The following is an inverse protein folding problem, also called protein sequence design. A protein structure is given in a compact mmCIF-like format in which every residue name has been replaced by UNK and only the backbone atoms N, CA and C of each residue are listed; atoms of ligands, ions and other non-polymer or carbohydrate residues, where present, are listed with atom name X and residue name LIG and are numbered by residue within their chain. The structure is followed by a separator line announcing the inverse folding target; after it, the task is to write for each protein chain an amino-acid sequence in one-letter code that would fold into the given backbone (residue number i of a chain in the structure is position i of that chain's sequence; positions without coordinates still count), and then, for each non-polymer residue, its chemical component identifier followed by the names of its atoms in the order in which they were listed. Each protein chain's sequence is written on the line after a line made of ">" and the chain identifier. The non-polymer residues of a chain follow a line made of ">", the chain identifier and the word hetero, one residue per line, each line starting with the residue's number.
data_IF_837203333805
#
_entry.id   IF_837203333805
#
_cell.length_a   1.000
_cell.length_b   1.000
_cell.length_c   1.000
_cell.angle_alpha   90.00
_cell.angle_beta   90.00
_cell.angle_gamma   90.00
#
_symmetry.space_group_name_H-M   'P 1'
#
loop_
_entity.id
_entity.type
_entity.pdbx_description
1 polymer ?
#
# COMPACT_ATOMS: atom_id res chain seq x y z
N UNK A 1 -11.91 83.70 49.75
CA UNK A 1 -12.13 84.03 48.61
C UNK A 1 -11.52 82.72 47.56
N UNK A 2 -11.52 81.79 47.17
CA UNK A 2 -11.22 80.87 46.04
C UNK A 2 -12.38 80.43 45.15
N UNK A 3 -11.76 80.90 43.86
CA UNK A 3 -12.53 81.11 42.41
C UNK A 3 -13.24 79.42 42.11
N UNK A 4 -14.65 79.89 41.61
CA UNK A 4 -15.28 78.56 41.69
C UNK A 4 -14.47 78.41 40.02
N UNK A 5 -14.08 76.91 40.17
CA UNK A 5 -13.58 76.06 38.93
C UNK A 5 -14.77 76.25 38.14
N UNK A 6 -14.95 76.93 36.61
CA UNK A 6 -15.72 77.21 35.81
C UNK A 6 -16.23 75.35 35.18
N UNK A 7 -17.68 75.42 35.06
CA UNK A 7 -18.38 74.28 34.78
C UNK A 7 -17.74 73.93 33.71
N UNK A 8 -17.28 72.78 33.23
CA UNK A 8 -16.89 72.35 32.06
C UNK A 8 -18.39 72.01 31.13
N UNK A 9 -18.48 72.75 30.25
CA UNK A 9 -19.57 72.52 29.12
C UNK A 9 -19.76 71.38 29.09
N UNK A 10 -21.27 70.80 29.40
CA UNK A 10 -21.66 69.72 29.18
C UNK A 10 -21.61 69.14 27.69
N UNK A 11 -21.82 70.21 26.86
CA UNK A 11 -21.69 70.26 25.06
C UNK A 11 -20.98 70.93 24.90
N UNK A 12 -19.88 70.00 24.11
CA UNK A 12 -18.93 71.08 23.18
C UNK A 12 -18.76 70.08 21.30
N UNK A 13 -19.67 71.22 20.54
CA UNK A 13 -19.51 71.27 19.04
C UNK A 13 -18.26 70.89 18.80
N UNK A 14 -17.81 69.62 18.27
CA UNK A 14 -16.78 69.38 17.91
C UNK A 14 -16.85 70.50 16.54
N UNK A 15 -15.50 70.97 16.45
CA UNK A 15 -15.09 71.37 15.57
C UNK A 15 -15.32 71.17 13.69
N UNK A 16 -15.79 71.96 13.12
CA UNK A 16 -15.51 71.52 11.64
C UNK A 16 -14.54 71.02 10.66
N UNK A 17 -14.54 69.79 10.82
CA UNK A 17 -13.15 69.43 9.73
C UNK A 17 -13.88 69.36 8.37
N UNK A 18 -13.26 69.98 7.40
CA UNK A 18 -13.08 69.87 6.07
C UNK A 18 -13.03 68.87 5.09
N UNK A 19 -13.63 68.45 4.51
CA UNK A 19 -12.96 67.14 4.24
C UNK A 19 -13.36 65.77 4.69
N UNK A 20 -13.74 65.83 6.08
CA UNK A 20 -14.38 64.45 6.71
C UNK A 20 -15.42 64.54 6.64
N UNK A 21 -16.25 63.01 6.36
CA UNK A 21 -17.72 62.62 6.38
C UNK A 21 -18.67 63.69 7.67
N UNK A 22 -19.57 64.27 7.60
CA UNK A 22 -20.39 65.15 8.37
C UNK A 22 -20.27 64.36 9.69
N UNK A 23 -20.03 64.49 10.65
CA UNK A 23 -20.49 63.39 12.42
C UNK A 23 -21.60 63.99 12.60
N UNK A 24 -22.45 62.48 12.92
CA UNK A 24 -23.72 62.04 13.31
C UNK A 24 -24.11 63.12 14.15
N UNK A 25 -25.18 63.63 13.92
CA UNK A 25 -25.93 64.46 15.35
C UNK A 25 -25.86 63.77 16.77
N UNK A 26 -26.05 64.84 17.33
CA UNK A 26 -25.67 64.21 18.69
C UNK A 26 -27.19 63.37 19.58
N UNK A 27 -27.65 63.34 19.26
CA UNK A 27 -28.75 62.13 19.25
C UNK A 27 -29.36 61.10 18.09
N UNK A 28 -27.86 60.84 17.38
CA UNK A 28 -27.98 59.27 16.21
C UNK A 28 -27.84 58.49 17.42
N UNK A 29 -29.01 57.67 16.68
CA UNK A 29 -29.35 56.27 17.89
C UNK A 29 -28.26 55.46 16.55
N UNK A 30 -27.08 54.61 16.60
CA UNK A 30 -26.36 54.04 15.73
C UNK A 30 -27.26 52.34 16.19
N UNK A 31 -28.21 51.69 15.24
CA UNK A 31 -28.70 50.39 15.69
C UNK A 31 -28.13 49.24 14.61
N UNK A 32 -26.75 49.57 14.53
CA UNK A 32 -25.50 48.90 14.19
C UNK A 32 -25.28 47.93 14.88
N UNK A 33 -25.62 46.91 15.04
CA UNK A 33 -25.16 45.71 16.40
C UNK A 33 -24.56 44.28 15.15
N UNK A 34 -23.41 44.13 15.60
CA UNK A 34 -23.43 42.53 15.63
C UNK A 34 -23.34 41.35 16.63
N UNK A 35 -24.31 39.96 16.04
CA UNK A 35 -23.81 39.28 16.80
C UNK A 35 -23.28 38.27 16.30
N UNK A 36 -22.69 37.46 17.20
CA UNK A 36 -22.23 36.18 16.87
C UNK A 36 -22.89 35.07 17.59
N UNK A 37 -23.08 34.01 16.98
CA UNK A 37 -23.63 32.54 17.44
C UNK A 37 -22.55 31.69 17.35
N UNK A 38 -22.93 31.58 19.02
CA UNK A 38 -22.32 30.03 19.83
C UNK A 38 -22.38 28.93 18.94
N UNK A 39 -21.70 27.87 18.64
CA UNK A 39 -21.57 26.81 18.34
C UNK A 39 -21.40 25.65 19.29
N UNK A 40 -22.18 25.39 19.62
CA UNK A 40 -22.22 24.40 20.62
C UNK A 40 -21.34 22.76 19.97
N UNK A 41 -20.49 22.08 20.38
CA UNK A 41 -20.37 20.74 19.87
C UNK A 41 -21.30 19.89 20.20
N UNK A 42 -21.80 19.27 19.57
CA UNK A 42 -22.67 18.31 19.48
C UNK A 42 -22.50 16.62 20.30
N UNK A 43 -22.92 16.82 21.51
CA UNK A 43 -23.08 15.47 22.44
C UNK A 43 -24.24 14.48 22.04
N UNK A 44 -24.22 13.33 21.91
CA UNK A 44 -24.59 12.52 21.27
C UNK A 44 -25.31 11.90 22.69
N UNK A 45 -26.53 12.86 23.04
CA UNK A 45 -27.40 13.06 24.32
C UNK A 45 -29.21 12.04 23.83
N UNK A 46 -29.10 11.48 22.89
CA UNK A 46 -30.69 11.56 22.35
C UNK A 46 -30.72 10.36 22.83
N UNK A 47 -32.37 10.09 22.97
CA UNK A 47 -32.75 8.80 23.22
C UNK A 47 -32.87 8.07 22.13
N UNK A 48 -33.47 8.39 21.09
CA UNK A 48 -33.06 7.25 20.05
C UNK A 48 -31.78 6.54 19.50
N UNK A 49 -31.66 5.14 19.38
CA UNK A 49 -30.30 4.60 19.19
C UNK A 49 -29.88 4.80 17.57
N UNK A 50 -28.28 5.16 18.13
CA UNK A 50 -27.96 5.74 16.61
C UNK A 50 -27.67 4.89 15.58
N UNK A 51 -28.16 5.13 14.19
CA UNK A 51 -27.92 4.12 13.18
C UNK A 51 -26.53 3.38 13.08
N UNK A 52 -26.50 2.40 12.22
CA UNK A 52 -25.71 1.63 12.63
C UNK A 52 -24.69 2.00 11.94
N UNK A 53 -24.90 2.54 10.98
CA UNK A 53 -23.43 3.25 9.94
C UNK A 53 -23.08 4.85 11.42
N UNK A 54 -23.57 5.45 11.89
CA UNK A 54 -23.12 6.46 12.39
C UNK A 54 -22.01 5.69 13.80
N UNK A 55 -22.82 4.30 14.45
CA UNK A 55 -22.05 3.65 15.19
C UNK A 55 -20.97 3.45 14.62
N UNK A 56 -20.53 2.80 13.26
CA UNK A 56 -19.41 2.41 12.96
C UNK A 56 -18.62 3.63 12.26
N UNK A 57 -18.86 4.82 11.79
CA UNK A 57 -17.80 6.20 12.19
C UNK A 57 -17.51 6.87 13.49
N UNK A 58 -18.19 6.45 14.36
CA UNK A 58 -17.71 6.64 15.70
C UNK A 58 -16.59 5.79 15.91
N UNK A 59 -16.85 4.40 15.84
CA UNK A 59 -16.06 3.62 16.03
C UNK A 59 -14.64 3.28 15.22
N UNK A 60 -14.39 3.75 13.95
CA UNK A 60 -13.57 4.81 13.12
C UNK A 60 -12.76 5.49 13.70
N UNK A 61 -13.65 6.65 14.10
CA UNK A 61 -13.01 7.97 14.90
C UNK A 61 -12.02 7.78 16.23
N UNK A 62 -12.74 6.63 16.93
CA UNK A 62 -12.12 6.15 18.36
C UNK A 62 -10.22 5.73 18.04
N UNK A 63 -10.09 4.96 16.91
CA UNK A 63 -9.31 4.01 16.44
C UNK A 63 -7.67 5.06 16.60
N UNK A 64 -8.24 7.01 17.07
CA UNK A 64 -6.66 7.17 16.97
C UNK A 64 -6.97 7.95 18.68
N UNK A 65 -7.92 7.68 19.19
CA UNK A 65 -7.32 7.73 21.21
C UNK A 65 -6.62 7.15 21.90
N UNK A 66 -6.21 7.88 22.88
CA UNK A 66 -4.69 7.84 23.16
C UNK A 66 -5.08 6.33 24.55
N UNK A 67 -6.48 5.65 24.62
CA UNK A 67 -6.85 4.91 25.28
C UNK A 67 -6.42 3.64 24.49
N UNK A 68 -5.86 2.96 24.58
CA UNK A 68 -5.26 1.41 24.25
C UNK A 68 -6.86 0.35 24.14
N UNK A 69 -7.29 0.55 25.44
CA UNK A 69 -8.93 -0.05 25.39
C UNK A 69 -9.74 0.14 24.75
N UNK A 70 -9.99 1.26 24.37
CA UNK A 70 -10.44 2.11 23.24
C UNK A 70 -10.74 1.77 21.94
N UNK A 71 -8.97 2.08 21.94
CA UNK A 71 -8.90 1.35 19.97
C UNK A 71 -9.13 0.10 20.22
N UNK A 72 -8.70 -1.19 21.07
CA UNK A 72 -9.28 -2.41 20.88
C UNK A 72 -10.88 -2.88 20.95
N UNK A 73 -11.29 -2.44 21.59
CA UNK A 73 -12.59 -2.19 21.78
C UNK A 73 -13.18 -2.08 20.46
N UNK A 74 -12.92 -0.80 19.84
CA UNK A 74 -12.94 -0.46 18.54
C UNK A 74 -13.04 -1.11 17.26
N UNK A 75 -11.78 -1.78 17.23
CA UNK A 75 -11.30 -2.89 16.56
C UNK A 75 -12.41 -4.07 16.89
N UNK A 76 -12.71 -4.68 18.02
CA UNK A 76 -13.57 -5.33 18.28
C UNK A 76 -15.07 -5.34 17.67
N UNK A 77 -15.79 -4.11 17.81
CA UNK A 77 -16.95 -3.80 17.17
C UNK A 77 -16.97 -3.92 15.91
N UNK A 78 -15.81 -2.88 15.17
CA UNK A 78 -16.11 -2.97 13.75
C UNK A 78 -15.46 -4.56 13.03
N UNK A 79 -14.66 -5.47 13.77
CA UNK A 79 -14.66 -6.68 13.18
C UNK A 79 -16.07 -7.63 12.94
N UNK A 80 -16.97 -7.33 13.74
CA UNK A 80 -18.03 -8.08 13.81
C UNK A 80 -18.64 -7.23 12.79
N UNK A 81 -18.94 -5.71 13.13
CA UNK A 81 -19.77 -4.80 12.18
C UNK A 81 -19.23 -5.20 10.73
N UNK A 82 -18.02 -5.37 10.19
CA UNK A 82 -17.56 -5.35 8.72
C UNK A 82 -17.77 -7.06 8.37
N UNK A 83 -18.22 -7.70 9.12
CA UNK A 83 -18.72 -8.97 8.63
C UNK A 83 -20.23 -9.14 8.33
N UNK A 84 -21.24 -7.89 8.82
CA UNK A 84 -22.21 -8.52 8.31
C UNK A 84 -22.47 -8.14 7.13
N UNK A 85 -21.82 -7.46 6.44
CA UNK A 85 -21.40 -6.75 4.82
C UNK A 85 -22.93 -5.77 5.08
N UNK A 86 -23.15 -5.16 5.42
CA UNK A 86 -24.45 -4.82 5.51
C UNK A 86 -23.77 -2.70 5.74
N UNK A 87 -22.55 -2.28 6.02
CA UNK A 87 -22.56 -1.29 6.15
C UNK A 87 -21.55 -0.67 4.60
N UNK A 88 -21.94 0.57 4.38
CA UNK A 88 -21.35 1.67 3.35
C UNK A 88 -19.77 2.16 4.24
N UNK A 89 -18.54 1.85 3.59
CA UNK A 89 -17.32 2.13 3.42
C UNK A 89 -16.71 2.38 2.88
N UNK A 90 -15.46 3.75 2.64
CA UNK A 90 -14.37 3.66 1.89
C UNK A 90 -13.45 2.78 2.50
N UNK A 91 -12.83 1.55 1.30
CA UNK A 91 -11.87 0.99 1.74
C UNK A 91 -10.50 2.26 2.12
N UNK A 92 -9.99 2.55 0.98
CA UNK A 92 -8.94 4.06 1.24
C UNK A 92 -9.08 4.55 2.26
N UNK A 93 -10.12 4.88 2.98
CA UNK A 93 -10.58 5.46 4.17
C UNK A 93 -10.34 5.05 5.51
N UNK A 94 -11.15 4.34 5.09
CA UNK A 94 -10.89 2.89 6.20
C UNK A 94 -9.33 2.73 6.57
N UNK A 95 -8.49 1.87 5.43
CA UNK A 95 -7.52 1.58 5.80
C UNK A 95 -6.34 2.90 6.75
N UNK A 96 -6.68 3.84 5.83
CA UNK A 96 -6.45 5.12 6.72
C UNK A 96 -5.99 5.70 8.19
N UNK A 97 -6.84 4.85 8.57
CA UNK A 97 -7.13 4.58 10.15
C UNK A 97 -6.67 2.99 10.67
N UNK A 98 -7.26 1.86 9.85
CA UNK A 98 -6.51 0.93 10.45
C UNK A 98 -4.87 0.30 10.24
N UNK A 99 -4.28 1.32 9.26
CA UNK A 99 -2.66 0.59 9.06
C UNK A 99 -1.68 1.09 9.70
N UNK A 100 -2.22 2.38 10.45
CA UNK A 100 -1.27 2.92 11.32
C UNK A 100 -1.12 2.22 13.14
N UNK A 101 -2.06 1.62 12.97
CA UNK A 101 -2.58 0.45 14.43
C UNK A 101 -1.36 -0.43 14.10
N UNK A 102 -0.83 -0.94 12.43
CA UNK A 102 0.00 -1.96 12.32
C UNK A 102 1.38 -1.42 14.04
N UNK A 103 1.83 -0.14 13.82
CA UNK A 103 2.57 0.16 14.60
C UNK A 103 2.09 0.58 16.44
N UNK A 104 0.96 -0.03 16.84
CA UNK A 104 0.65 0.26 18.09
C UNK A 104 1.50 -0.11 18.80
N UNK A 105 1.65 0.20 20.35
CA UNK A 105 2.76 0.19 21.03
C UNK A 105 2.18 -1.42 21.57
N UNK A 106 0.47 -1.61 22.07
CA UNK A 106 -0.26 -2.36 22.47
C UNK A 106 -0.33 -3.62 21.63
N UNK A 107 0.56 -4.76 22.31
CA UNK A 107 -0.10 -6.01 21.24
C UNK A 107 -1.42 -6.50 21.01
N UNK A 108 -2.05 -6.38 22.30
CA UNK A 108 -3.44 -6.59 21.92
C UNK A 108 -4.28 -6.51 20.95
N UNK A 109 -3.87 -4.43 20.44
CA UNK A 109 -4.26 -3.79 19.23
C UNK A 109 -3.93 -4.48 18.50
N UNK A 110 -2.68 -4.52 18.61
CA UNK A 110 -2.25 -5.10 16.73
C UNK A 110 -2.92 -6.60 16.11
N UNK A 111 -3.07 -7.26 17.58
CA UNK A 111 -3.73 -8.89 17.41
C UNK A 111 -5.24 -8.70 16.88
N UNK A 112 -5.92 -7.55 17.08
CA UNK A 112 -7.03 -7.24 16.87
C UNK A 112 -7.79 -6.45 15.44
N UNK A 113 -6.12 -5.70 15.32
CA UNK A 113 -6.11 -5.11 13.78
C UNK A 113 -6.11 -6.03 12.77
N UNK A 114 -5.19 -7.26 13.34
CA UNK A 114 -5.27 -8.41 12.32
C UNK A 114 -6.52 -8.77 11.71
N UNK A 115 -7.12 -9.47 12.74
CA UNK A 115 -8.86 -10.25 12.94
C UNK A 115 -9.58 -9.24 11.97
N UNK A 116 -9.66 -7.43 12.54
CA UNK A 116 -10.55 -6.54 11.61
C UNK A 116 -10.56 -6.75 10.77
N UNK A 117 -8.85 -6.99 9.89
CA UNK A 117 -8.30 -6.90 8.49
C UNK A 117 -8.90 -8.09 7.54
N UNK A 118 -8.80 -8.99 8.68
CA UNK A 118 -9.30 -10.32 7.65
C UNK A 118 -11.00 -10.21 7.82
N UNK A 119 -11.43 -9.34 8.27
CA UNK A 119 -13.02 -8.85 8.37
C UNK A 119 -13.80 -8.41 6.84
N UNK A 120 -12.45 -7.59 6.57
CA UNK A 120 -12.86 -6.73 5.23
C UNK A 120 -12.63 -7.89 4.09
N UNK A 121 -13.65 -7.27 2.47
CA UNK A 121 -13.90 -8.25 1.71
C UNK A 121 -12.91 -8.04 0.88
N UNK A 122 -11.61 -8.62 0.58
CA UNK A 122 -10.87 -9.33 -0.88
C UNK A 122 -10.97 -8.27 -1.92
N UNK A 123 -11.97 -8.11 -2.25
CA UNK A 123 -12.06 -7.00 -3.84
C UNK A 123 -12.14 -6.21 -3.81
N UNK A 124 -12.54 -5.16 -2.35
CA UNK A 124 -12.11 -4.07 -1.92
C UNK A 124 -10.28 -3.36 -1.84
N UNK A 125 -9.65 -4.53 -1.56
CA UNK A 125 -8.23 -4.45 -1.09
C UNK A 125 -7.34 -4.97 -1.99
N UNK A 126 -7.79 -5.33 -3.32
CA UNK A 126 -7.04 -5.89 -4.23
C UNK A 126 -6.00 -4.90 -5.29
N UNK A 127 -6.68 -3.47 -5.24
CA UNK A 127 -6.08 -2.05 -5.98
C UNK A 127 -5.63 -1.16 -4.60
N UNK A 128 -5.54 -1.68 -3.50
CA UNK A 128 -4.62 -0.89 -2.32
C UNK A 128 -3.26 -1.53 -1.84
N UNK A 129 -2.79 -2.70 -2.38
CA UNK A 129 -1.85 -3.00 -1.91
C UNK A 129 -0.68 -2.10 -2.24
N UNK A 130 0.35 -1.38 -3.23
CA UNK A 130 0.56 -0.35 -2.08
C UNK A 130 0.56 0.24 -0.95
N UNK A 131 -0.55 1.25 -1.01
CA UNK A 131 -0.58 1.43 0.74
C UNK A 131 -0.51 0.43 1.89
N UNK A 132 -0.92 -0.87 2.04
CA UNK A 132 -0.87 -1.80 2.69
C UNK A 132 0.74 -2.23 2.89
N UNK A 133 1.51 -2.74 1.72
CA UNK A 133 2.89 -2.93 1.51
C UNK A 133 3.60 -1.41 1.93
N UNK A 134 3.57 -0.28 2.20
CA UNK A 134 4.10 0.98 2.69
C UNK A 134 4.05 0.61 4.01
N UNK A 135 3.14 0.45 4.68
CA UNK A 135 2.97 0.15 6.38
C UNK A 135 3.78 -1.27 6.52
N UNK A 136 3.29 -2.03 5.85
CA UNK A 136 3.66 -3.18 6.49
C UNK A 136 5.52 -3.67 6.51
N UNK A 137 6.16 -2.96 5.11
CA UNK A 137 7.82 -2.60 4.92
C UNK A 137 8.16 -2.18 6.27
N UNK A 138 7.28 -0.78 6.50
CA UNK A 138 7.63 0.23 7.50
C UNK A 138 7.54 -0.88 8.98
N UNK A 139 6.60 -1.16 9.34
CA UNK A 139 6.47 -2.07 10.33
C UNK A 139 8.02 -3.22 10.56
N UNK A 140 7.72 -3.88 9.62
CA UNK A 140 8.89 -4.82 9.06
C UNK A 140 10.39 -4.28 9.58
N UNK A 141 10.29 -3.46 9.30
CA UNK A 141 11.68 -2.34 9.63
C UNK A 141 11.70 -1.82 11.18
N UNK A 142 10.62 -1.65 12.22
CA UNK A 142 10.39 -1.13 12.93
C UNK A 142 11.75 -1.66 14.03
N UNK A 143 12.15 -0.90 15.05
CA UNK A 143 13.17 -1.19 16.26
C UNK A 143 12.62 -1.98 17.44
N UNK A 144 11.18 -1.96 17.38
CA UNK A 144 10.14 -2.78 17.93
C UNK A 144 10.32 -4.27 17.71
N UNK A 145 10.60 -5.37 18.25
CA UNK A 145 10.89 -6.67 17.65
C UNK A 145 9.15 -7.70 17.61
N UNK A 146 8.71 -6.83 18.62
CA UNK A 146 6.90 -7.60 18.94
C UNK A 146 6.58 -6.65 17.47
N UNK A 147 6.95 -5.93 17.22
CA UNK A 147 5.61 -4.95 16.06
C UNK A 147 6.46 -5.23 14.42
N UNK A 148 7.66 -5.97 14.85
CA UNK A 148 8.26 -6.32 13.53
C UNK A 148 7.69 -7.81 13.37
N UNK A 149 7.33 -9.05 14.13
CA UNK A 149 6.79 -10.04 14.16
C UNK A 149 5.12 -9.64 13.49
N UNK A 150 4.49 -9.04 14.11
CA UNK A 150 2.85 -8.06 13.73
C UNK A 150 2.95 -8.17 12.69
N UNK A 151 4.16 -7.67 12.07
CA UNK A 151 4.08 -6.73 10.41
C UNK A 151 4.47 -7.98 9.69
N UNK A 152 4.82 -9.05 10.14
CA UNK A 152 5.32 -10.34 9.13
C UNK A 152 3.87 -11.24 9.50
N UNK A 153 2.52 -10.88 9.99
CA UNK A 153 1.81 -11.54 9.88
C UNK A 153 0.73 -11.11 9.39
N UNK A 154 0.65 -9.96 9.32
CA UNK A 154 -0.09 -8.65 8.46
C UNK A 154 0.66 -8.95 6.96
N UNK A 155 2.14 -9.22 6.75
CA UNK A 155 2.33 -9.54 5.24
C UNK A 155 1.76 -10.56 5.03
N UNK A 156 2.00 -11.51 5.67
CA UNK A 156 0.78 -13.07 4.87
C UNK A 156 -0.51 -12.82 4.61
N UNK A 157 -1.51 -12.12 5.94
CA UNK A 157 -2.68 -11.78 4.89
C UNK A 157 -2.39 -10.70 3.90
N UNK A 158 -1.56 -10.22 4.01
CA UNK A 158 -1.66 -9.11 2.24
C UNK A 158 -1.30 -9.73 1.44
N UNK A 159 -0.90 -11.10 1.61
CA UNK A 159 -0.29 -11.85 0.03
C UNK A 159 -1.71 -12.43 -0.18
N UNK A 160 -2.54 -12.94 0.70
CA UNK A 160 -3.71 -13.75 0.37
C UNK A 160 -4.89 -12.56 0.38
N UNK A 161 -4.52 -11.73 0.71
CA UNK A 161 -5.30 -10.42 0.56
C UNK A 161 -5.53 -9.69 -1.20
N UNK A 162 -4.64 -9.19 -1.30
CA UNK A 162 -4.17 -8.64 -2.38
C UNK A 162 -3.57 -9.50 -3.60
N UNK A 163 -3.19 -10.60 -3.53
CA UNK A 163 -2.55 -11.55 -4.67
C UNK A 163 -1.43 -11.07 -5.68
N UNK A 164 -1.58 -11.03 -6.93
CA UNK A 164 -0.37 -10.36 -7.63
C UNK A 164 -0.41 -8.87 -7.65
N UNK A 165 -1.36 -8.20 -7.20
CA UNK A 165 -1.36 -7.11 -7.14
C UNK A 165 -0.25 -6.16 -6.09
N UNK A 166 0.08 -6.92 -5.15
CA UNK A 166 0.89 -6.76 -4.18
C UNK A 166 2.60 -7.00 -4.69
N UNK A 167 2.65 -8.07 -5.82
CA UNK A 167 4.12 -8.21 -6.42
C UNK A 167 4.25 -6.96 -7.60
N UNK A 168 3.12 -6.42 -8.65
CA UNK A 168 2.76 -5.81 -9.18
C UNK A 168 3.23 -4.10 -9.10
N UNK A 169 2.25 -3.74 -8.13
CA UNK A 169 2.57 -2.70 -7.39
C UNK A 169 3.99 -1.87 -7.15
N UNK A 170 3.86 -0.75 -7.46
CA UNK A 170 4.94 0.43 -7.69
C UNK A 170 5.89 0.20 -6.31
N UNK A 171 7.79 -0.77 -6.66
CA UNK A 171 8.36 -0.99 -5.61
C UNK A 171 7.90 -2.12 -5.07
N UNK A 172 6.62 -2.85 -4.85
CA UNK A 172 6.21 -3.80 -4.65
C UNK A 172 6.71 -5.46 -4.32
N UNK A 173 7.60 -5.46 -5.64
CA UNK A 173 8.35 -6.57 -5.54
C UNK A 173 9.86 -6.26 -5.00
N UNK A 174 10.66 -5.33 -5.53
CA UNK A 174 11.98 -4.58 -5.13
C UNK A 174 11.93 -4.28 -3.81
N UNK A 175 11.35 -3.82 -3.26
CA UNK A 175 11.54 -3.09 -2.19
C UNK A 175 11.11 -4.22 -0.71
N UNK A 176 10.17 -4.86 -1.14
CA UNK A 176 9.84 -6.43 0.01
C UNK A 176 11.07 -7.27 0.27
N UNK A 177 11.60 -7.28 -1.32
CA UNK A 177 12.68 -8.12 -0.87
C UNK A 177 13.97 -7.56 -0.27
N UNK A 178 14.14 -6.38 -0.56
CA UNK A 178 14.92 -5.85 0.38
C UNK A 178 14.62 -5.58 1.78
N UNK A 179 13.40 -5.55 2.03
CA UNK A 179 12.91 -5.29 3.61
C UNK A 179 13.22 -6.84 4.29
N UNK A 180 12.62 -7.81 3.27
CA UNK A 180 13.18 -9.26 3.89
C UNK A 180 15.34 -9.49 4.59
N UNK A 181 15.89 -8.94 3.45
CA UNK A 181 17.63 -8.40 3.27
C UNK A 181 17.68 -8.12 5.07
N UNK A 182 17.07 -6.92 4.99
CA UNK A 182 17.53 -6.18 6.58
C UNK A 182 16.54 -6.77 7.33
N UNK A 183 15.63 -7.65 7.24
CA UNK A 183 14.83 -8.22 8.57
C UNK A 183 15.30 -9.68 9.06
N UNK A 184 15.95 -10.73 8.04
CA UNK A 184 16.66 -11.33 7.65
C UNK A 184 17.97 -11.27 8.67
N UNK A 185 18.42 -9.54 8.47
CA UNK A 185 19.92 -9.86 8.78
C UNK A 185 21.22 -10.40 7.82
N UNK A 186 20.06 -10.62 6.56
CA UNK A 186 20.81 -11.15 5.40
C UNK A 186 21.92 -9.76 4.25
N UNK A 187 21.10 -8.56 4.74
CA UNK A 187 21.94 -7.22 3.70
C UNK A 187 23.68 -7.20 3.98
N UNK A 188 24.33 -7.75 4.94
CA UNK A 188 25.52 -7.41 5.64
C UNK A 188 26.51 -8.82 4.98
N UNK A 189 25.47 -9.61 4.57
CA UNK A 189 26.48 -11.20 3.94
C UNK A 189 27.73 -10.88 3.02
N UNK A 190 28.86 -10.73 2.83
CA UNK A 190 29.60 -10.68 2.21
C UNK A 190 30.41 -9.56 2.57
N UNK A 191 29.81 -8.46 3.39
CA UNK A 191 30.74 -6.87 3.68
C UNK A 191 30.53 -6.79 5.35
N UNK A 192 32.00 -6.08 5.09
CA UNK A 192 32.16 -5.96 7.17
C UNK A 192 31.26 -4.87 7.66
N UNK A 193 30.15 -5.62 8.37
CA UNK A 193 29.21 -5.10 8.88
C UNK A 193 29.72 -3.63 9.59
N UNK A 194 29.19 -2.36 9.87
CA UNK A 194 28.37 -1.70 9.93
C UNK A 194 27.38 -1.79 10.82
N UNK A 195 26.56 -1.71 11.98
CA UNK A 195 26.19 -1.98 12.93
C UNK A 195 24.74 -1.86 13.13
N UNK A 196 24.60 -1.45 12.39
CA UNK A 196 22.88 -1.17 11.97
C UNK A 196 21.68 -2.10 11.90
N UNK A 197 22.63 -2.89 10.72
CA UNK A 197 21.53 -3.49 10.04
C UNK A 197 21.24 -5.49 11.05
N UNK A 198 22.68 -5.91 11.66
CA UNK A 198 22.66 -6.61 12.46
C UNK A 198 21.65 -6.76 13.85
N UNK A 199 21.16 -5.53 14.31
CA UNK A 199 20.51 -5.27 15.39
C UNK A 199 19.05 -5.82 14.95
N UNK A 200 18.97 -5.39 13.62
CA UNK A 200 17.26 -5.07 13.03
C UNK A 200 17.04 -6.59 12.91
N UNK A 201 17.38 -7.86 12.77
CA UNK A 201 17.42 -8.76 12.53
C UNK A 201 16.25 -9.52 13.39
N UNK A 202 15.73 -10.62 12.86
CA UNK A 202 14.32 -11.29 13.59
C UNK A 202 15.71 -12.61 15.07
N UNK A 203 16.78 -11.86 15.13
CA UNK A 203 17.34 -12.69 15.87
C UNK A 203 16.97 -13.01 17.11
N UNK A 204 17.27 -14.25 17.69
CA UNK A 204 17.14 -15.05 18.81
C UNK A 204 15.49 -16.02 18.86
N UNK A 205 14.32 -15.66 18.15
CA UNK A 205 13.17 -16.28 18.06
C UNK A 205 12.78 -17.32 17.01
N UNK A 206 12.91 -18.48 16.76
CA UNK A 206 12.45 -19.16 15.34
C UNK A 206 11.62 -19.40 14.92
N UNK A 207 10.19 -18.97 15.85
CA UNK A 207 8.92 -19.08 15.33
C UNK A 207 8.90 -17.86 14.41
N UNK A 208 9.63 -16.86 14.66
CA UNK A 208 9.68 -15.35 13.64
C UNK A 208 10.63 -15.78 12.38
N UNK A 209 11.51 -16.29 12.60
CA UNK A 209 12.39 -16.84 11.53
C UNK A 209 11.44 -17.77 10.48
N UNK A 210 10.43 -18.56 11.75
CA UNK A 210 10.33 -19.82 10.53
C UNK A 210 8.77 -18.96 9.77
N UNK A 211 8.07 -17.90 10.36
CA UNK A 211 7.08 -16.82 10.01
C UNK A 211 7.43 -16.10 8.67
N UNK A 212 8.50 -15.54 9.16
CA UNK A 212 9.38 -14.96 7.85
C UNK A 212 9.69 -15.73 6.30
N UNK A 213 10.14 -16.77 6.71
CA UNK A 213 10.35 -17.48 5.62
C UNK A 213 8.69 -18.21 5.16
N UNK A 214 8.07 -17.98 5.75
CA UNK A 214 6.87 -19.23 5.25
C UNK A 214 6.32 -18.01 4.12
N UNK A 215 6.30 -17.03 4.77
CA UNK A 215 5.86 -15.81 4.17
C UNK A 215 6.78 -14.98 2.76
N UNK A 216 7.78 -14.96 2.95
CA UNK A 216 8.94 -15.30 2.11
C UNK A 216 8.49 -16.07 1.03
N UNK A 217 8.07 -17.48 1.10
CA UNK A 217 8.29 -18.25 0.22
C UNK A 217 6.73 -17.93 -0.51
N UNK A 218 5.89 -17.53 0.08
CA UNK A 218 4.34 -17.39 -0.53
C UNK A 218 4.53 -15.76 -1.29
N UNK A 219 5.35 -15.35 -1.29
CA UNK A 219 6.13 -13.81 -1.56
C UNK A 219 6.57 -14.27 -2.85
N UNK A 220 7.40 -15.17 -2.71
CA UNK A 220 8.37 -15.76 -3.60
C UNK A 220 8.00 -16.07 -4.97
N UNK A 221 6.63 -17.26 -4.65
CA UNK A 221 5.72 -18.25 -5.56
C UNK A 221 4.96 -17.09 -6.49
N UNK A 222 4.60 -16.00 -5.45
CA UNK A 222 3.52 -15.02 -6.07
C UNK A 222 3.80 -14.22 -7.33
N UNK A 223 5.58 -14.08 -6.79
CA UNK A 223 6.09 -12.98 -7.78
C UNK A 223 6.56 -13.69 -8.72
N UNK A 224 7.42 -14.83 -9.04
CA UNK A 224 7.90 -15.68 -9.54
C UNK A 224 7.41 -16.73 -10.52
N UNK A 225 5.89 -17.18 -10.23
CA UNK A 225 5.00 -18.46 -10.73
C UNK A 225 4.25 -17.35 -11.06
N UNK A 226 3.71 -17.39 -12.64
CA UNK A 226 2.68 -16.54 -13.45
C UNK A 226 1.81 -16.93 -13.09
N UNK A 227 0.88 -16.65 -12.45
CA UNK A 227 -0.56 -16.83 -12.30
C UNK A 227 -1.80 -16.73 -13.22
N UNK A 228 -1.30 -15.47 -14.09
CA UNK A 228 -1.83 -15.10 -15.40
C UNK A 228 -1.55 -15.92 -16.40
N UNK A 229 -0.64 -16.63 -16.13
CA UNK A 229 -0.59 -17.86 -17.59
C UNK A 229 -1.57 -19.03 -18.02
N UNK A 230 -2.11 -18.98 -16.72
CA UNK A 230 -3.68 -20.01 -16.90
C UNK A 230 -4.80 -18.97 -17.37
N UNK A 231 -4.61 -17.84 -17.47
CA UNK A 231 -5.53 -16.99 -18.18
C UNK A 231 -4.97 -16.46 -19.74
N UNK A 232 -4.09 -16.88 -20.06
CA UNK A 232 -4.11 -16.55 -21.58
C UNK A 232 -4.71 -17.89 -22.61
N UNK A 233 -4.93 -18.79 -21.80
CA UNK A 233 -5.99 -19.93 -22.99
C UNK A 233 -6.90 -19.64 -23.10
N UNK A 234 -7.20 -18.03 -23.11
CA UNK A 234 -8.63 -17.09 -24.29
C UNK A 234 -8.10 -17.45 -25.43
N UNK A 235 -9.44 -18.23 -26.03
CA UNK A 235 -9.54 -18.58 -27.19
C UNK A 235 -8.99 -17.21 -28.33
N UNK A 236 -8.06 -17.88 -29.62
CA UNK A 236 -7.40 -16.98 -30.17
C UNK A 236 -8.20 -16.86 -31.19
N UNK A 237 -9.17 -15.90 -31.02
CA UNK A 237 -10.66 -15.42 -32.04
C UNK A 237 -10.93 -14.31 -31.38
N UNK A 238 -10.39 -13.66 -30.17
CA UNK A 238 -10.56 -12.30 -30.00
C UNK A 238 -9.43 -11.39 -30.48
N UNK A 239 -9.74 -10.75 -31.71
CA UNK A 239 -9.22 -9.57 -32.11
C UNK A 239 -8.18 -8.66 -30.99
N UNK A 240 -7.26 -8.57 -30.95
CA UNK A 240 -5.82 -8.18 -30.54
C UNK A 240 -6.51 -6.59 -29.71
N UNK A 241 -7.50 -6.11 -30.83
CA UNK A 241 -7.91 -4.87 -30.88
C UNK A 241 -9.56 -4.65 -29.43
N UNK A 242 -10.36 -5.95 -29.50
CA UNK A 242 -10.89 -5.84 -28.49
C UNK A 242 -10.67 -5.90 -27.30
N UNK A 243 -9.23 -6.67 -27.07
CA UNK A 243 -9.42 -5.89 -25.51
C UNK A 243 -8.13 -5.06 -25.18
N UNK A 244 -7.21 -4.41 -26.09
CA UNK A 244 -6.76 -3.36 -25.91
C UNK A 244 -7.33 -2.00 -25.82
N UNK A 245 -8.48 -1.81 -26.49
CA UNK A 245 -9.62 -0.81 -26.76
C UNK A 245 -10.24 -0.69 -25.44
N UNK A 246 -10.96 -1.89 -24.87
CA UNK A 246 -11.74 -1.68 -23.72
C UNK A 246 -11.65 -1.36 -22.50
N UNK A 247 -12.40 -0.28 -22.10
CA UNK A 247 -12.32 0.28 -20.54
C UNK A 247 -11.88 -1.02 -19.58
N UNK A 248 -10.49 -0.86 -18.79
CA UNK A 248 -10.24 -1.25 -17.78
C UNK A 248 -10.62 -1.34 -16.96
N UNK A 249 -11.23 -2.36 -16.12
CA UNK A 249 -12.11 -2.47 -14.69
C UNK A 249 -11.24 -2.41 -13.57
N UNK A 250 -9.65 -2.06 -13.89
CA UNK A 250 -8.50 -1.90 -12.87
C UNK A 250 -8.89 -0.38 -12.50
N UNK A 251 -9.19 0.09 -11.26
CA UNK A 251 -8.77 1.42 -11.13
C UNK A 251 -7.12 1.83 -11.47
N UNK A 252 -7.10 2.75 -12.47
CA UNK A 252 -5.67 3.35 -12.69
C UNK A 252 -5.31 2.61 -13.28
N UNK A 253 -5.10 1.89 -14.58
CA UNK A 253 -4.63 1.27 -15.30
C UNK A 253 -3.65 1.17 -15.59
N UNK A 254 -3.08 2.41 -15.88
CA UNK A 254 -2.01 3.25 -16.61
C UNK A 254 -1.07 3.59 -15.67
N UNK A 255 -1.05 3.20 -14.10
CA UNK A 255 -0.32 3.85 -12.92
C UNK A 255 1.30 3.49 -13.34
N UNK A 256 1.35 1.86 -13.82
CA UNK A 256 2.90 1.37 -14.31
C UNK A 256 3.72 2.92 -15.29
N UNK A 257 2.95 4.10 -16.21
CA UNK A 257 3.44 4.39 -16.84
C UNK A 257 4.24 5.81 -16.25
N UNK A 258 3.87 5.85 -14.66
CA UNK A 258 4.22 6.75 -14.26
C UNK A 258 4.27 8.19 -14.35
N UNK A 259 3.49 8.43 -15.34
CA UNK A 259 2.87 9.89 -16.09
C UNK A 259 2.86 10.93 -14.80
N UNK A 260 2.44 10.87 -13.92
CA UNK A 260 1.82 11.88 -13.12
C UNK A 260 2.87 11.87 -11.67
N UNK A 261 3.63 10.88 -11.83
CA UNK A 261 4.35 10.41 -10.85
C UNK A 261 5.94 11.16 -10.55
N UNK A 262 6.55 11.48 -9.78
CA UNK A 262 7.81 12.09 -9.20
C UNK A 262 8.95 10.96 -9.49
N UNK A 263 10.18 10.87 -10.39
CA UNK A 263 10.96 10.19 -10.05
C UNK A 263 11.96 10.14 -9.16
N UNK A 264 11.45 9.09 -8.55
CA UNK A 264 12.14 8.76 -6.96
C UNK A 264 13.39 8.10 -7.45
N UNK A 265 14.67 8.92 -7.49
CA UNK A 265 15.69 7.92 -7.22
C UNK A 265 15.81 7.16 -6.47
N UNK A 266 15.80 5.70 -7.24
CA UNK A 266 15.75 4.41 -6.88
C UNK A 266 15.07 3.20 -8.24
N UNK A 267 15.04 1.70 -7.77
CA UNK A 267 14.90 0.94 -8.49
C UNK A 267 13.84 0.62 -8.11
N UNK A 268 12.40 1.31 -8.41
CA UNK A 268 11.05 1.22 -8.47
C UNK A 268 10.62 1.52 -9.49
N UNK A 269 10.73 0.56 -10.66
CA UNK A 269 10.43 0.12 -11.45
C UNK A 269 8.91 -0.67 -11.69
N UNK A 270 8.08 -0.63 -12.00
CA UNK A 270 6.77 -1.14 -11.96
C UNK A 270 6.85 -2.66 -13.10
N UNK A 271 6.83 -3.54 -12.05
CA UNK A 271 7.22 -4.89 -12.34
C UNK A 271 5.85 -5.77 -12.84
N UNK A 272 5.43 -5.92 -14.25
CA UNK A 272 3.95 -6.09 -14.07
C UNK A 272 4.38 -7.82 -14.90
N UNK A 273 5.83 -8.02 -15.28
CA UNK A 273 6.11 -9.42 -15.95
C UNK A 273 6.91 -10.01 -14.77
N UNK A 274 6.27 -11.36 -14.29
CA UNK A 274 7.10 -12.37 -13.74
C UNK A 274 8.21 -12.64 -14.17
N UNK A 275 8.64 -12.55 -15.75
CA UNK A 275 9.72 -12.52 -16.40
C UNK A 275 11.15 -11.26 -15.90
N UNK A 276 10.96 -10.60 -15.79
CA UNK A 276 11.06 -9.19 -15.02
C UNK A 276 11.40 -9.00 -13.43
N UNK A 277 10.24 -9.76 -13.16
CA UNK A 277 10.37 -10.43 -11.45
C UNK A 277 11.91 -11.11 -11.32
N UNK A 278 11.74 -12.30 -12.11
CA UNK A 278 12.39 -13.13 -11.87
C UNK A 278 13.89 -12.59 -12.19
N UNK A 279 14.41 -11.86 -13.35
CA UNK A 279 15.65 -11.24 -13.82
C UNK A 279 15.91 -10.23 -12.50
N UNK A 280 15.39 -9.39 -12.10
CA UNK A 280 15.52 -8.60 -10.98
C UNK A 280 16.37 -9.35 -9.58
N UNK A 281 15.49 -10.38 -9.47
CA UNK A 281 15.61 -11.64 -8.30
C UNK A 281 17.32 -12.02 -8.84
N UNK A 282 17.44 -12.63 -9.58
CA UNK A 282 18.65 -12.96 -9.74
C UNK A 282 19.91 -12.41 -10.40
N UNK A 283 19.69 -11.42 -10.71
CA UNK A 283 20.60 -10.32 -10.63
C UNK A 283 21.26 -9.69 -9.30
N UNK A 284 20.12 -9.17 -8.82
CA UNK A 284 20.38 -8.24 -7.75
C UNK A 284 20.49 -8.50 -6.26
N UNK A 285 19.33 -9.95 -5.90
CA UNK A 285 19.03 -10.23 -4.58
C UNK A 285 19.29 -11.65 -4.36
N UNK A 286 19.29 -12.49 -5.28
CA UNK A 286 20.18 -14.17 -5.39
C UNK A 286 21.31 -14.36 -4.11
N UNK A 287 22.32 -13.86 -4.84
CA UNK A 287 23.62 -14.52 -3.76
C UNK A 287 22.90 -14.29 -2.23
N UNK A 288 22.85 -13.27 -2.01
CA UNK A 288 22.68 -12.88 -0.43
C UNK A 288 21.43 -13.95 -0.08
N UNK A 289 20.18 -14.25 -0.75
CA UNK A 289 19.49 -14.79 -0.42
C UNK A 289 20.03 -16.58 0.08
N UNK A 290 20.66 -16.95 -1.15
CA UNK A 290 20.84 -18.18 -1.20
C UNK A 290 21.90 -18.17 0.20
N UNK A 291 22.74 -17.61 0.01
CA UNK A 291 23.71 -17.76 1.68
C UNK A 291 23.03 -17.48 2.58
N UNK A 292 22.02 -16.62 3.01
CA UNK A 292 21.27 -16.57 4.41
C UNK A 292 20.14 -17.86 4.28
N UNK A 293 20.06 -18.36 3.27
CA UNK A 293 19.24 -19.73 3.79
C UNK A 293 19.99 -20.76 3.61
N UNK A 294 21.05 -21.12 3.43
CA UNK A 294 22.22 -21.81 3.73
C UNK A 294 22.64 -21.92 4.91
N UNK A 295 22.69 -20.44 5.93
CA UNK A 295 22.94 -20.12 7.17
C UNK A 295 21.62 -20.47 8.04
N UNK A 296 20.61 -20.13 7.93
CA UNK A 296 19.38 -20.81 8.84
C UNK A 296 19.41 -22.41 8.54
N UNK A 297 19.63 -22.62 7.34
CA UNK A 297 19.06 -24.31 7.08
C UNK A 297 20.45 -25.37 7.61
N UNK A 298 22.21 -24.34 8.32
CA UNK A 298 22.84 -25.23 8.98
C UNK A 298 22.19 -25.28 10.12
N UNK A 299 21.01 -24.30 11.03
CA UNK A 299 20.89 -24.33 12.19
C UNK A 299 19.97 -25.84 12.56
N UNK A 300 19.45 -26.48 11.67
CA UNK A 300 18.66 -27.72 11.89
C UNK A 300 17.11 -27.35 12.30
N UNK A 301 16.23 -28.21 12.53
CA UNK A 301 15.02 -28.29 12.81
C UNK A 301 13.92 -27.38 12.34
N UNK A 302 12.61 -26.74 12.73
CA UNK A 302 12.09 -26.16 12.05
C UNK A 302 12.48 -25.06 11.44
N UNK A 303 13.55 -24.12 11.72
CA UNK A 303 13.53 -23.30 10.59
C UNK A 303 14.24 -23.73 9.57
N UNK A 304 15.05 -24.59 9.34
CA UNK A 304 16.22 -25.11 8.63
C UNK A 304 15.05 -25.74 7.91
N UNK A 305 13.63 -26.59 7.86
CA UNK A 305 12.74 -26.90 7.53
C UNK A 305 11.99 -25.62 6.56
N UNK A 306 11.47 -24.85 7.23
CA UNK A 306 11.58 -23.87 5.92
C UNK A 306 12.24 -22.92 5.33
N UNK A 307 13.30 -22.95 5.76
CA UNK A 307 14.61 -22.57 4.33
C UNK A 307 14.66 -23.51 3.50
N UNK A 308 15.13 -24.90 4.10
CA UNK A 308 14.43 -26.18 2.70
C UNK A 308 13.09 -25.71 1.13
N UNK A 309 12.60 -25.39 2.34
CA UNK A 309 11.04 -25.03 1.22
C UNK A 309 11.13 -24.04 0.70
N UNK A 310 11.94 -22.57 1.09
CA UNK A 310 12.12 -21.38 0.49
C UNK A 310 13.22 -21.75 -0.56
N UNK A 311 14.31 -22.47 -0.50
CA UNK A 311 15.20 -22.50 -1.02
C UNK A 311 14.72 -23.51 -2.44
N UNK A 312 13.33 -24.61 -2.50
CA UNK A 312 12.91 -25.77 -3.18
C UNK A 312 12.34 -24.53 -4.13
N UNK A 313 11.59 -23.21 -3.76
CA UNK A 313 10.88 -22.23 -4.96
C UNK A 313 11.95 -21.73 -5.24
N UNK A 314 12.76 -21.32 -5.00
CA UNK A 314 13.76 -20.19 -5.35
C UNK A 314 14.33 -21.56 -7.12
N UNK A 315 14.92 -22.94 -6.50
CA UNK A 315 15.58 -23.79 -7.44
C UNK A 315 13.99 -24.06 -8.93
N UNK A 316 12.36 -24.13 -8.69
CA UNK A 316 11.53 -24.36 -9.04
C UNK A 316 11.62 -23.34 -10.24
N UNK A 317 11.83 -22.50 -9.60
CA UNK A 317 10.87 -20.74 -10.48
C UNK A 317 12.35 -20.87 -11.33
N UNK A 318 13.59 -21.55 -11.44
CA UNK A 318 14.58 -21.13 -12.14
C UNK A 318 14.42 -21.92 -13.04
N UNK A 319 13.86 -23.64 -12.77
CA UNK A 319 14.08 -24.38 -13.98
C UNK A 319 12.67 -24.21 -14.98
N UNK A 320 11.31 -23.49 -14.18
CA UNK A 320 10.70 -22.68 -15.31
C UNK A 320 10.71 -21.56 -15.97
N UNK A 321 11.45 -20.99 -15.91
CA UNK A 321 12.39 -19.78 -16.37
C UNK A 321 12.79 -20.53 -17.11
N UNK A 322 13.89 -21.14 -17.50
CA UNK A 322 14.31 -21.49 -18.42
C UNK A 322 13.47 -22.44 -19.33
N UNK A 323 12.62 -22.98 -19.42
CA UNK A 323 11.74 -23.64 -19.72
C UNK A 323 11.07 -22.81 -21.16
N UNK A 324 10.48 -21.58 -20.02
CA UNK A 324 9.63 -20.67 -20.82
C UNK A 324 10.84 -19.75 -21.94
N UNK A 325 11.89 -19.34 -21.57
CA UNK A 325 13.16 -18.73 -22.41
C UNK A 325 13.18 -19.73 -23.36
N UNK A 326 12.86 -21.10 -23.24
CA UNK A 326 13.31 -21.91 -24.17
C UNK A 326 12.00 -21.78 -25.79
N UNK A 327 10.77 -22.11 -24.84
CA UNK A 327 9.37 -21.67 -25.51
C UNK A 327 9.49 -20.26 -26.45
N UNK A 328 9.62 -19.24 -25.55
CA UNK A 328 9.61 -18.21 -26.26
C UNK A 328 10.42 -18.05 -28.04
N UNK A 329 11.43 -18.44 -27.19
CA UNK A 329 12.84 -18.22 -28.55
C UNK A 329 12.39 -18.81 -29.55
N UNK A 330 11.76 -20.36 -29.40
CA UNK A 330 11.04 -20.98 -30.45
C UNK A 330 10.10 -20.06 -31.14
N UNK A 331 8.96 -19.71 -30.00
CA UNK A 331 7.95 -18.84 -31.11
C UNK A 331 8.40 -17.64 -31.63
N UNK A 332 9.58 -17.06 -31.31
CA UNK A 332 10.06 -16.14 -31.89
C UNK A 332 11.00 -16.47 -32.79
N UNK A 333 11.43 -17.37 -33.24
CA UNK A 333 12.15 -18.22 -34.62
C UNK A 333 10.96 -18.27 -35.96
N UNK A 334 9.98 -18.84 -35.39
CA UNK A 334 8.75 -19.63 -36.01
C UNK A 334 7.66 -18.19 -36.30
N UNK A 335 7.80 -17.18 -35.84
CA UNK A 335 6.95 -16.20 -35.87
C UNK A 335 7.65 -15.45 -37.09
N UNK A 336 9.66 -15.17 -37.08
CA UNK A 336 10.55 -14.90 -37.94
C UNK A 336 10.60 -15.83 -39.48
N UNK A 337 10.34 -17.27 -38.99
CA UNK A 337 10.20 -18.36 -40.59
C UNK A 337 9.03 -17.48 -41.00
N UNK A 338 7.87 -17.73 -40.56
CA UNK A 338 6.20 -17.05 -41.07
C UNK A 338 6.76 -15.94 -41.80
N UNK A 339 7.21 -14.88 -41.36
CA UNK A 339 7.15 -13.15 -41.59
C UNK A 339 8.11 -13.33 -42.87
N UNK A 340 9.08 -13.90 -42.63
CA UNK A 340 9.93 -14.68 -44.13
C UNK A 340 9.50 -15.21 -45.43
N UNK A 341 8.25 -16.14 -44.75
CA UNK A 341 7.46 -17.30 -46.15
C UNK A 341 6.64 -16.01 -46.39
N UNK A 342 5.95 -14.90 -45.70
CA UNK A 342 5.10 -13.93 -46.07
C UNK A 342 5.66 -13.11 -47.13
N UNK A 343 6.85 -12.60 -46.34
CA UNK A 343 7.25 -11.89 -47.38
C UNK A 343 7.87 -12.01 -48.60
N UNK A 344 8.37 -13.78 -48.76
CA UNK A 344 8.77 -14.08 -49.85
C UNK A 344 7.61 -14.21 -51.02
N UNK A 345 6.41 -14.79 -50.65
CA UNK A 345 5.40 -14.79 -51.21
C UNK A 345 4.70 -13.94 -51.98
N UNK A 346 4.95 -12.63 -51.13
CA UNK A 346 4.39 -11.03 -51.61
C UNK A 346 5.36 -10.76 -52.69
N UNK A 347 7.07 -11.30 -52.39
CA UNK A 347 7.77 -10.94 -53.57
C UNK A 347 7.72 -11.41 -54.94
N UNK A 348 7.63 -13.07 -54.59
CA UNK A 348 7.36 -13.91 -55.54
C UNK A 348 5.61 -13.57 -56.25
N UNK A 349 4.65 -13.32 -55.38
CA UNK A 349 3.25 -12.53 -56.69
C UNK A 349 3.47 -11.32 -56.93
N UNK A 350 4.15 -10.15 -56.35
CA UNK A 350 4.44 -9.20 -56.83
C UNK A 350 5.59 -9.14 -57.98
N UNK A 351 5.99 -9.78 -58.19
CA UNK A 351 7.11 -10.04 -59.45
C UNK A 351 6.14 -10.79 -60.77
N UNK A 352 4.84 -11.47 -60.23
CA UNK A 352 4.52 -12.38 -60.85
C UNK A 352 3.57 -11.05 -61.76
N UNK A 353 2.93 -10.17 -61.46
CA UNK A 353 1.75 -9.05 -61.79
C UNK A 353 2.96 -8.28 -62.48
N UNK A 354 3.77 -7.67 -62.57
CA UNK A 354 4.59 -6.43 -62.71
C UNK A 354 5.18 -7.46 -64.37
N UNK A 355 5.10 -8.39 -64.38
CA UNK A 355 5.83 -9.27 -65.83
C UNK A 355 4.93 -9.33 -67.09
N UNK A 356 3.52 -9.18 -67.03
CA UNK A 356 2.51 -8.92 -68.47
C UNK A 356 2.34 -7.77 -68.91
#
# INVERSE_FOLDING_TARGET
>A
MAPSKAKNKDFQKTKLKVGKAKPKPGNYTNTSFKAKRVTIKQQSLGIDAPSLQSQFEHHVSILSSASDTQRKESLSWLETALATKTLTWSAPSLLDKLLPLLQDANGAVRNKLIKTLRALSKERLEFLAEKILLHVCAGMTNININIRASALEILGWAIDACGVELVECRGGWFNTLKTYLVVLGWSTIGESSTGWSTNMALAGDTKNIVRALDTLTAFLRLGMIDAGSKAAEREPQADWWSSTLQIHAQPDPYRGLNLMGYDSEGDYSFTRDATHRREIFLSQFRSKFEAGILEIRKQAGEAGRAAAKTSSVVVETMTEADESKVLQDSWAQKMEARTRHIQDRIWTQGFAETCY
#
